data_IF_545626290775
#
_entry.id   IF_545626290775
#
_cell.length_a   1.000
_cell.length_b   1.000
_cell.length_c   1.000
_cell.angle_alpha   90.00
_cell.angle_beta   90.00
_cell.angle_gamma   90.00
#
_symmetry.space_group_name_H-M   'P 1'
#
loop_
_entity.id
_entity.type
_entity.pdbx_description
1 polymer ?
#
# COMPACT_ATOMS: atom_id res chain seq x y z
N UNK A 1 -26.87 64.34 -30.34
CA UNK A 1 -27.79 62.94 -30.57
C UNK A 1 -26.80 62.03 -30.78
N UNK A 2 -25.97 61.76 -30.02
CA UNK A 2 -24.45 60.67 -30.67
C UNK A 2 -24.34 59.88 -29.25
N UNK A 3 -24.96 58.84 -28.89
CA UNK A 3 -24.14 58.64 -27.77
C UNK A 3 -25.26 56.93 -27.37
N UNK A 4 -25.53 55.88 -28.12
CA UNK A 4 -26.13 54.95 -27.78
C UNK A 4 -25.75 53.54 -28.49
N UNK A 5 -25.59 54.13 -29.74
CA UNK A 5 -24.45 52.89 -30.66
C UNK A 5 -22.95 52.25 -30.09
N UNK A 6 -22.82 53.18 -29.34
CA UNK A 6 -20.90 52.57 -29.06
C UNK A 6 -21.09 51.70 -27.60
N UNK A 7 -22.00 51.85 -26.87
CA UNK A 7 -21.78 50.48 -25.53
C UNK A 7 -22.33 49.47 -25.92
N UNK A 8 -23.25 49.45 -27.08
CA UNK A 8 -23.85 48.03 -27.77
C UNK A 8 -23.00 47.41 -28.47
N UNK A 9 -21.82 47.73 -29.03
CA UNK A 9 -20.91 47.26 -29.70
C UNK A 9 -19.81 46.85 -28.59
N UNK A 10 -19.42 47.36 -27.56
CA UNK A 10 -18.35 47.14 -26.70
C UNK A 10 -19.05 45.90 -26.07
N UNK A 11 -20.09 46.09 -25.91
CA UNK A 11 -21.31 45.14 -25.37
C UNK A 11 -21.12 43.32 -25.20
N UNK A 12 -21.44 43.83 -26.70
CA UNK A 12 -21.13 42.17 -27.97
C UNK A 12 -19.77 41.99 -28.00
N UNK A 13 -18.63 43.12 -28.10
CA UNK A 13 -16.97 42.97 -28.32
C UNK A 13 -16.80 41.59 -27.08
N UNK A 14 -17.19 42.31 -25.64
CA UNK A 14 -17.15 41.56 -24.09
C UNK A 14 -17.38 39.84 -24.23
N UNK A 15 -18.60 40.19 -24.35
CA UNK A 15 -19.63 38.78 -24.61
C UNK A 15 -18.91 37.67 -25.19
N UNK A 16 -18.37 38.60 -26.63
CA UNK A 16 -17.63 37.69 -27.90
C UNK A 16 -16.01 37.16 -26.91
N UNK A 17 -15.45 37.33 -26.61
CA UNK A 17 -14.08 37.81 -25.82
C UNK A 17 -14.61 36.76 -24.73
N UNK A 18 -15.53 36.69 -24.05
CA UNK A 18 -15.89 36.14 -22.76
C UNK A 18 -16.10 34.37 -23.14
N UNK A 19 -16.72 34.27 -24.20
CA UNK A 19 -17.12 33.42 -24.99
C UNK A 19 -16.04 32.23 -25.58
N UNK A 20 -14.85 33.27 -25.91
CA UNK A 20 -13.32 32.26 -26.25
C UNK A 20 -12.37 31.91 -25.35
N UNK A 21 -13.00 31.92 -24.13
CA UNK A 21 -11.99 31.88 -23.10
C UNK A 21 -12.41 30.32 -22.22
N UNK A 22 -13.81 30.29 -22.71
CA UNK A 22 -14.66 28.79 -22.28
C UNK A 22 -14.25 27.22 -23.08
N UNK A 23 -13.80 27.75 -23.79
CA UNK A 23 -13.13 26.17 -24.79
C UNK A 23 -11.49 26.35 -24.46
N UNK A 24 -11.41 25.38 -23.06
CA UNK A 24 -10.40 25.58 -22.80
C UNK A 24 -10.50 23.91 -22.31
N UNK A 25 -11.01 23.42 -23.66
CA UNK A 25 -10.73 21.78 -23.35
C UNK A 25 -9.32 21.06 -22.42
N UNK A 26 -9.91 20.98 -20.97
CA UNK A 26 -8.61 20.28 -20.38
C UNK A 26 -8.05 19.25 -21.24
N UNK A 27 -7.51 19.11 -21.38
CA UNK A 27 -6.44 17.71 -21.63
C UNK A 27 -6.20 16.97 -20.56
N UNK A 28 -7.60 15.83 -20.38
CA UNK A 28 -6.83 14.76 -19.54
C UNK A 28 -5.60 14.26 -20.39
N UNK A 29 -4.53 14.43 -19.64
CA UNK A 29 -3.26 13.41 -19.74
C UNK A 29 -3.42 12.22 -19.04
N UNK A 30 -3.97 11.63 -19.71
CA UNK A 30 -3.76 10.03 -19.76
C UNK A 30 -2.45 9.17 -19.26
N UNK A 31 -1.52 9.51 -18.12
CA UNK A 31 -0.38 9.18 -17.90
C UNK A 31 -0.10 7.63 -18.82
N UNK A 32 0.60 7.53 -19.55
CA UNK A 32 1.23 6.17 -20.23
C UNK A 32 1.94 5.61 -19.04
N UNK A 33 1.10 4.67 -18.20
CA UNK A 33 2.05 3.67 -17.56
C UNK A 33 2.92 2.88 -18.36
N UNK A 34 4.61 3.04 -18.18
CA UNK A 34 5.26 1.88 -18.66
C UNK A 34 5.35 1.15 -18.64
N UNK A 35 5.40 -0.37 -19.28
CA UNK A 35 5.28 -1.81 -18.70
C UNK A 35 6.73 -1.83 -17.48
N UNK A 36 6.27 -2.80 -16.89
CA UNK A 36 7.33 -3.38 -15.90
C UNK A 36 7.28 -1.85 -14.52
N UNK A 37 6.10 -0.84 -14.55
CA UNK A 37 5.62 -0.12 -13.52
C UNK A 37 4.70 -0.62 -13.00
N UNK A 38 4.05 -1.73 -12.77
CA UNK A 38 3.06 -1.74 -11.84
C UNK A 38 3.18 -3.07 -11.54
N UNK A 39 2.97 -3.17 -10.14
CA UNK A 39 2.73 -4.30 -9.08
C UNK A 39 1.12 -5.09 -9.15
N UNK A 40 1.08 -5.87 -9.36
CA UNK A 40 -0.94 -6.75 -9.20
C UNK A 40 -0.20 -7.59 -8.26
N UNK A 41 -0.55 -8.01 -7.12
CA UNK A 41 -0.94 -8.76 -6.07
C UNK A 41 -2.22 -9.38 -5.96
N UNK A 42 -2.36 -10.91 -5.36
CA UNK A 42 -3.44 -11.87 -5.09
C UNK A 42 -2.86 -12.48 -4.11
N UNK A 43 -3.24 -12.29 -3.12
CA UNK A 43 -3.28 -13.15 -2.09
C UNK A 43 -4.49 -13.72 -1.35
N UNK A 44 -4.52 -15.45 -1.41
CA UNK A 44 -5.17 -16.09 -0.91
C UNK A 44 -5.11 -16.85 0.62
N UNK A 45 -6.40 -16.34 1.49
CA UNK A 45 -6.10 -17.10 3.42
C UNK A 45 -6.83 -18.56 2.74
N UNK A 46 -6.72 -19.41 3.76
CA UNK A 46 -7.48 -20.55 4.13
C UNK A 46 -9.24 -20.33 4.49
N UNK A 47 -9.09 -19.18 5.07
CA UNK A 47 -10.17 -18.37 5.58
C UNK A 47 -10.91 -17.41 5.32
N UNK A 48 -12.43 -16.75 5.29
CA UNK A 48 -12.66 -15.91 4.87
C UNK A 48 -11.86 -14.65 5.20
N UNK A 49 -11.32 -13.25 4.23
CA UNK A 49 -10.81 -12.35 5.00
C UNK A 49 -11.74 -11.65 5.72
N UNK A 50 -11.04 -10.89 6.73
CA UNK A 50 -12.69 -10.50 8.04
C UNK A 50 -11.57 -8.97 8.05
N UNK A 51 -10.98 -8.12 7.16
CA UNK A 51 -11.02 -6.70 7.43
C UNK A 51 -11.08 -5.86 8.99
N UNK A 52 -12.46 -6.21 9.59
CA UNK A 52 -13.33 -5.22 10.45
C UNK A 52 -12.53 -6.04 11.96
N UNK A 53 -11.62 -7.06 11.75
CA UNK A 53 -11.19 -8.03 13.24
C UNK A 53 -9.30 -7.96 12.69
N UNK A 54 -9.20 -7.90 11.45
CA UNK A 54 -7.91 -8.22 11.23
C UNK A 54 -7.42 -6.73 10.45
N UNK A 55 -6.18 -7.12 10.29
CA UNK A 55 -4.94 -6.24 9.00
C UNK A 55 -4.59 -7.30 8.39
N UNK A 56 -4.33 -6.33 7.51
CA UNK A 56 -3.43 -7.53 6.60
C UNK A 56 -1.89 -6.55 5.52
N UNK A 57 -0.79 -6.97 5.79
CA UNK A 57 0.21 -5.98 5.59
C UNK A 57 0.81 -6.46 4.16
N UNK A 58 1.28 -5.72 3.21
CA UNK A 58 2.48 -6.05 2.34
C UNK A 58 3.37 -5.00 2.83
N UNK A 59 4.43 -5.21 3.17
CA UNK A 59 5.23 -4.92 3.71
C UNK A 59 6.94 -4.65 2.24
N UNK A 60 7.08 -3.60 1.62
CA UNK A 60 7.98 -3.39 0.32
C UNK A 60 9.57 -2.79 0.75
N UNK A 61 10.58 -3.71 0.35
CA UNK A 61 11.58 -3.46 0.95
C UNK A 61 12.58 -3.08 -0.19
N UNK A 62 13.88 -2.30 -0.22
CA UNK A 62 14.48 -2.68 -1.38
C UNK A 62 16.08 -3.48 -0.34
N UNK A 63 15.81 -3.54 1.13
CA UNK A 63 16.80 -4.25 1.47
C UNK A 63 16.86 -5.80 1.20
N UNK A 64 17.79 -6.41 1.07
CA UNK A 64 18.20 -8.11 0.68
C UNK A 64 17.72 -8.89 1.64
N UNK A 65 16.63 -9.64 1.44
CA UNK A 65 16.45 -10.65 2.52
C UNK A 65 15.40 -9.86 3.94
N UNK A 66 15.15 -8.67 3.41
CA UNK A 66 14.11 -8.36 4.50
C UNK A 66 13.13 -9.40 4.78
N UNK A 67 12.56 -9.45 6.07
CA UNK A 67 11.48 -10.37 6.39
C UNK A 67 11.15 -9.79 7.69
N UNK A 68 9.26 -9.65 8.00
CA UNK A 68 8.92 -9.24 9.24
C UNK A 68 8.95 -10.33 10.22
N UNK A 69 9.54 -10.06 11.74
CA UNK A 69 10.08 -11.32 12.42
C UNK A 69 9.14 -11.02 13.57
N UNK A 70 7.70 -12.61 12.69
CA UNK A 70 7.07 -13.37 14.03
C UNK A 70 7.66 -13.14 15.06
N UNK A 71 6.66 -12.94 16.01
CA UNK A 71 7.36 -13.61 17.86
C UNK A 71 7.19 -14.88 17.53
N UNK A 72 8.48 -15.91 18.19
CA UNK A 72 8.31 -16.89 18.38
C UNK A 72 7.62 -17.11 19.61
N UNK A 73 7.10 -18.18 19.35
CA UNK A 73 6.42 -18.56 20.85
C UNK A 73 7.89 -19.35 21.62
N UNK A 74 8.21 -18.51 22.23
CA UNK A 74 9.63 -18.39 22.92
C UNK A 74 9.35 -17.99 24.43
N UNK A 75 9.35 -18.39 25.23
CA UNK A 75 9.30 -17.76 26.77
C UNK A 75 10.48 -16.47 26.89
N UNK A 76 10.09 -15.68 27.10
CA UNK A 76 11.33 -14.39 27.06
C UNK A 76 11.69 -14.01 25.27
N UNK A 77 10.99 -14.46 24.09
CA UNK A 77 11.19 -13.96 22.96
C UNK A 77 10.36 -12.02 22.99
N UNK A 78 11.02 -11.74 22.35
CA UNK A 78 10.24 -10.56 21.78
C UNK A 78 9.16 -10.50 21.38
N UNK A 79 8.04 -9.63 22.20
CA UNK A 79 6.84 -9.51 22.28
C UNK A 79 6.94 -8.16 20.79
N UNK A 80 7.23 -8.01 19.56
CA UNK A 80 7.27 -7.26 18.56
C UNK A 80 5.85 -7.36 17.82
N UNK A 81 5.06 -6.50 18.15
CA UNK A 81 3.88 -6.03 17.33
C UNK A 81 4.16 -5.81 15.95
N UNK A 82 3.55 -5.45 14.80
CA UNK A 82 3.42 -5.42 13.24
C UNK A 82 2.39 -4.00 13.60
N UNK A 83 2.68 -2.61 13.31
CA UNK A 83 2.69 -1.35 13.95
C UNK A 83 2.90 -0.88 12.92
N UNK A 84 1.42 0.25 12.65
CA UNK A 84 1.77 1.52 11.49
C UNK A 84 2.83 2.31 12.02
N UNK A 85 3.72 2.84 11.61
CA UNK A 85 4.96 4.51 11.85
C UNK A 85 3.49 5.55 12.66
N UNK A 86 4.11 5.61 13.63
CA UNK A 86 3.35 6.85 14.03
C UNK A 86 2.75 5.83 15.93
N UNK A 87 2.50 4.98 15.59
CA UNK A 87 1.45 3.68 16.58
C UNK A 87 2.70 3.96 17.87
N UNK A 88 1.92 4.21 19.01
CA UNK A 88 2.40 3.75 20.37
C UNK A 88 2.67 1.90 20.12
N UNK A 89 3.46 1.08 20.51
CA UNK A 89 3.66 -0.11 20.61
C UNK A 89 3.06 -0.41 22.98
N UNK A 90 2.68 -1.33 22.75
CA UNK A 90 2.09 -1.75 24.07
C UNK A 90 3.44 -2.37 24.97
N UNK A 91 4.62 -3.19 23.92
CA UNK A 91 5.95 -3.43 24.29
C UNK A 91 6.85 -2.53 24.17
N UNK A 92 7.88 -2.18 24.63
CA UNK A 92 9.09 -1.49 23.53
C UNK A 92 8.69 0.57 23.83
N UNK A 93 9.47 1.06 22.93
CA UNK A 93 9.07 2.15 22.51
C UNK A 93 9.02 2.21 21.04
N UNK A 94 8.37 3.50 20.84
CA UNK A 94 7.89 3.43 19.73
C UNK A 94 9.45 4.20 18.81
N UNK A 95 10.39 4.68 19.22
CA UNK A 95 12.08 5.06 18.61
C UNK A 95 12.71 3.87 18.12
N UNK A 96 12.56 2.82 19.24
CA UNK A 96 13.17 1.79 18.71
C UNK A 96 12.24 0.40 17.74
N UNK A 97 11.13 1.04 17.48
CA UNK A 97 10.35 0.21 16.08
C UNK A 97 11.25 1.36 14.98
N UNK A 98 11.14 2.35 15.17
CA UNK A 98 11.64 3.26 13.74
C UNK A 98 13.29 2.76 13.81
N UNK A 99 14.30 2.81 14.84
CA UNK A 99 15.83 1.80 14.28
C UNK A 99 15.84 0.56 13.68
N UNK A 100 14.64 -0.30 14.70
CA UNK A 100 14.56 -1.56 14.61
C UNK A 100 13.77 -2.13 12.79
N UNK A 101 12.67 -1.59 12.64
CA UNK A 101 11.69 -2.06 11.65
C UNK A 101 11.65 -1.19 10.40
N UNK A 102 10.82 0.04 10.96
CA UNK A 102 10.71 1.04 9.95
C UNK A 102 11.70 1.49 9.18
N UNK A 103 13.29 1.67 9.49
CA UNK A 103 14.51 2.00 8.84
C UNK A 103 14.73 1.04 7.48
N UNK A 104 14.01 -0.49 7.81
CA UNK A 104 14.29 -0.79 6.15
C UNK A 104 13.32 -1.30 5.15
N UNK A 105 11.79 -0.39 5.51
CA UNK A 105 10.84 -0.83 4.89
C UNK A 105 11.23 0.84 3.65
N UNK A 106 10.81 0.56 2.71
CA UNK A 106 10.24 1.68 1.16
C UNK A 106 8.98 1.96 1.70
N UNK A 107 7.99 1.18 1.83
CA UNK A 107 6.74 1.48 2.12
C UNK A 107 5.96 0.25 2.49
N UNK A 108 4.30 0.33 2.32
CA UNK A 108 3.65 -1.07 2.70
C UNK A 108 2.15 -0.54 2.26
N UNK A 109 1.56 -1.54 2.12
CA UNK A 109 0.13 -1.54 1.97
C UNK A 109 -0.25 -2.34 2.83
N UNK A 110 -1.70 -1.63 3.60
CA UNK A 110 -2.47 -1.96 4.34
C UNK A 110 -3.96 -2.18 3.81
N UNK A 111 -4.54 -3.57 4.25
CA UNK A 111 -5.87 -4.00 4.07
C UNK A 111 -6.91 -3.57 5.16
N UNK A 112 -7.78 -2.61 5.08
CA UNK A 112 -8.13 -2.64 6.19
C UNK A 112 -10.10 -2.75 5.94
N UNK A 113 -10.95 -2.45 6.53
CA UNK A 113 -12.59 -2.59 6.54
C UNK A 113 -12.93 -0.96 5.37
N UNK A 114 -12.02 -0.02 5.09
CA UNK A 114 -12.14 1.03 3.90
C UNK A 114 -11.53 1.01 3.06
N UNK A 115 -10.85 -0.53 3.07
CA UNK A 115 -10.27 -0.82 1.37
C UNK A 115 -8.34 -1.22 1.99
N UNK A 116 -7.64 -0.25 0.57
CA UNK A 116 -6.68 -0.72 0.52
C UNK A 116 -5.73 0.73 0.63
N UNK A 117 -4.54 0.62 1.06
CA UNK A 117 -4.34 2.15 1.46
C UNK A 117 -2.59 1.94 1.17
N UNK A 118 -1.95 2.37 0.73
CA UNK A 118 -0.44 2.75 0.36
C UNK A 118 0.07 3.90 1.55
N UNK A 119 1.22 3.33 1.75
CA UNK A 119 1.63 4.47 3.31
C UNK A 119 3.21 4.26 2.12
N UNK A 120 4.16 5.67 1.98
CA UNK A 120 5.08 5.19 1.25
C UNK A 120 6.69 5.98 2.44
N UNK A 121 7.24 5.11 2.45
CA UNK A 121 8.43 5.75 3.41
C UNK A 121 9.84 6.56 3.05
N UNK A 122 10.82 6.96 2.89
CA UNK A 122 11.14 6.72 3.91
C UNK A 122 10.21 6.81 5.59
N UNK A 123 10.47 6.21 6.69
CA UNK A 123 9.50 6.43 7.90
C UNK A 123 10.57 7.32 8.78
N UNK A 124 10.47 8.53 9.20
CA UNK A 124 10.98 9.29 10.33
C UNK A 124 10.34 9.28 11.73
N UNK A 125 11.08 9.04 12.73
CA UNK A 125 10.67 8.92 13.82
C UNK A 125 9.96 10.57 13.75
N UNK A 126 9.39 10.90 15.22
CA UNK A 126 7.71 12.29 14.96
C UNK A 126 7.38 12.87 13.32
N UNK A 127 7.78 11.99 12.41
CA UNK A 127 7.10 12.34 11.23
C UNK A 127 5.52 11.55 10.88
N UNK A 128 4.24 12.39 10.75
CA UNK A 128 3.33 11.43 10.53
C UNK A 128 3.37 11.26 9.00
N UNK A 129 3.19 9.77 9.10
CA UNK A 129 2.96 8.72 8.01
C UNK A 129 1.83 9.35 7.38
N UNK A 130 1.49 9.27 5.55
CA UNK A 130 0.48 9.72 5.11
C UNK A 130 0.01 8.68 4.44
N UNK A 131 -1.22 8.46 4.21
CA UNK A 131 -1.90 6.86 3.42
C UNK A 131 -2.38 7.88 1.89
N UNK A 132 -2.26 6.45 1.20
CA UNK A 132 -2.98 7.01 0.10
C UNK A 132 -3.90 6.13 -0.72
N UNK A 133 -5.32 6.33 -0.92
CA UNK A 133 -6.11 5.26 -0.96
C UNK A 133 -5.62 4.87 -2.44
N UNK A 134 -5.49 3.62 -2.89
CA UNK A 134 -5.38 2.81 -3.75
C UNK A 134 -6.34 2.43 -4.04
N UNK A 135 -7.63 1.50 -3.20
CA UNK A 135 -8.77 1.63 -3.72
C UNK A 135 -9.77 0.71 -2.69
N UNK A 136 -11.24 1.60 -2.13
CA UNK A 136 -12.14 1.03 -1.67
C UNK A 136 -12.75 -0.16 -1.77
N UNK A 137 -12.43 -1.25 -2.92
CA UNK A 137 -12.88 -2.10 -3.49
C UNK A 137 -12.33 -3.10 -2.06
N UNK A 138 -13.37 -3.73 -0.90
CA UNK A 138 -13.42 -4.67 -0.34
C UNK A 138 -12.72 -5.54 -0.64
N UNK A 139 -11.91 -6.18 0.35
CA UNK A 139 -11.53 -8.04 -0.07
C UNK A 139 -12.73 -8.86 -0.21
N UNK A 140 -11.83 -9.91 -1.08
CA UNK A 140 -13.50 -10.74 -1.80
C UNK A 140 -13.59 -12.37 -1.34
N UNK A 141 -13.90 -12.62 -0.54
CA UNK A 141 -14.22 -13.70 -0.12
C UNK A 141 -13.08 -13.96 0.97
N UNK A 142 -11.86 -15.17 0.30
CA UNK A 142 -10.80 -15.35 0.96
C UNK A 142 -9.79 -15.09 0.32
N UNK A 143 -9.74 -13.52 -0.46
CA UNK A 143 -8.72 -13.42 -1.47
C UNK A 143 -8.77 -11.68 -1.33
N UNK A 144 -7.25 -10.84 -1.15
CA UNK A 144 -6.84 -9.72 -1.08
C UNK A 144 -6.46 -9.76 -2.39
N UNK A 145 -6.76 -9.03 -3.39
CA UNK A 145 -6.55 -7.93 -4.35
C UNK A 145 -5.99 -6.68 -4.51
N UNK A 146 -5.09 -5.98 -5.12
CA UNK A 146 -4.47 -4.76 -5.34
C UNK A 146 -3.30 -4.97 -6.01
N UNK A 147 -3.40 -3.64 -6.99
CA UNK A 147 -2.73 -2.91 -7.98
C UNK A 147 -2.17 -1.81 -7.49
N UNK A 148 -1.02 -1.58 -8.03
CA UNK A 148 -0.34 0.21 -7.66
C UNK A 148 1.16 0.03 -8.61
N UNK A 149 1.04 1.39 -8.23
CA UNK A 149 2.67 1.79 -9.17
C UNK A 149 3.83 1.84 -8.63
N UNK A 150 4.99 1.03 -8.71
CA UNK A 150 6.45 1.30 -7.92
C UNK A 150 6.63 2.18 -7.68
N UNK A 151 6.72 3.10 -8.41
CA UNK A 151 6.95 4.97 -8.55
C UNK A 151 6.12 5.45 -6.64
N UNK A 152 5.09 4.95 -6.78
CA UNK A 152 4.14 5.15 -5.47
C UNK A 152 4.84 4.66 -4.30
N UNK A 153 5.66 3.75 -4.26
CA UNK A 153 6.42 3.31 -3.23
C UNK A 153 7.79 3.91 -3.45
N UNK A 154 8.52 3.44 -4.46
CA UNK A 154 10.24 3.51 -4.72
C UNK A 154 10.43 5.13 -5.26
N UNK A 155 9.77 5.89 -5.67
CA UNK A 155 9.49 7.27 -6.28
C UNK A 155 10.41 7.10 -7.14
N UNK A 156 11.32 8.35 -8.17
CA UNK A 156 11.93 7.80 -9.23
C UNK A 156 12.99 6.76 -9.55
N UNK A 157 13.25 5.58 -8.44
CA UNK A 157 14.24 5.13 -8.47
C UNK A 157 14.00 3.87 -8.38
N UNK A 158 12.94 2.88 -8.88
CA UNK A 158 12.62 1.57 -8.72
C UNK A 158 13.86 0.77 -8.88
N UNK A 159 14.20 -0.36 -7.77
CA UNK A 159 14.99 -0.95 -7.32
C UNK A 159 14.65 -2.27 -8.27
N UNK A 160 16.02 -2.84 -9.10
CA UNK A 160 15.72 -4.08 -10.02
C UNK A 160 15.09 -5.17 -9.41
N UNK A 161 15.56 -5.34 -8.23
CA UNK A 161 14.88 -6.43 -6.73
C UNK A 161 14.31 -5.92 -6.35
N UNK A 162 12.91 -6.38 -5.93
CA UNK A 162 11.72 -5.77 -4.99
C UNK A 162 12.22 -7.03 -3.92
N UNK A 163 11.98 -6.45 -2.90
CA UNK A 163 11.97 -7.13 -1.47
C UNK A 163 10.58 -7.31 -1.00
N UNK A 164 9.75 -8.05 -0.44
CA UNK A 164 8.29 -7.87 0.57
C UNK A 164 8.25 -8.91 1.62
N UNK A 165 7.47 -8.80 2.44
CA UNK A 165 6.95 -9.87 2.95
C UNK A 165 5.27 -9.11 3.22
N UNK A 166 4.33 -10.51 3.15
CA UNK A 166 3.27 -10.15 3.42
C UNK A 166 2.64 -11.00 4.68
N UNK A 167 2.29 -9.80 5.65
CA UNK A 167 2.02 -10.40 7.26
C UNK A 167 0.39 -10.03 7.54
N UNK A 168 -0.11 -10.53 8.21
CA UNK A 168 -1.52 -10.59 8.85
C UNK A 168 -1.59 -10.92 10.47
N UNK A 169 -2.28 -9.94 10.66
CA UNK A 169 -1.88 -9.64 12.09
C UNK A 169 -3.73 -9.41 12.69
N UNK A 170 -3.43 -9.81 13.55
CA UNK A 170 -5.15 -9.27 14.35
C UNK A 170 -5.32 -8.15 15.19
N UNK A 171 -6.18 -7.43 15.18
CA UNK A 171 -6.45 -5.89 15.03
C UNK A 171 -7.09 -5.64 16.26
N UNK A 172 -7.13 -6.12 17.53
CA UNK A 172 -8.06 -5.99 18.35
C UNK A 172 -8.26 -4.21 18.73
N UNK A 173 -8.75 -3.58 19.29
CA UNK A 173 -9.29 -2.56 19.87
C UNK A 173 -8.46 -2.39 21.16
N UNK A 174 -7.25 -1.39 21.04
CA UNK A 174 -6.82 -1.52 22.72
C UNK A 174 -5.81 -2.91 23.02
N UNK A 175 -5.68 -3.46 22.06
CA UNK A 175 -5.10 -4.87 22.47
C UNK A 175 -3.83 -5.55 21.35
N UNK A 176 -3.26 -6.13 21.88
CA UNK A 176 -1.36 -6.37 21.06
C UNK A 176 -2.04 -6.86 19.49
N UNK A 177 -0.90 -5.65 19.02
CA UNK A 177 -0.63 -6.38 17.39
C UNK A 177 0.07 -7.42 16.98
N UNK A 178 0.00 -8.43 17.51
CA UNK A 178 0.98 -9.24 17.29
C UNK A 178 1.03 -9.81 15.60
N UNK A 179 1.79 -10.07 14.70
CA UNK A 179 1.71 -10.96 13.45
C UNK A 179 1.60 -12.70 13.99
N UNK A 180 0.45 -12.66 13.33
CA UNK A 180 -0.09 -14.33 12.86
C UNK A 180 0.26 -15.10 12.11
N UNK A 181 0.85 -14.64 11.31
CA UNK A 181 1.64 -15.16 10.02
C UNK A 181 2.01 -14.11 9.03
N UNK A 182 2.88 -15.16 8.36
CA UNK A 182 3.57 -14.30 7.48
C UNK A 182 4.56 -15.18 5.96
N UNK A 183 4.60 -14.77 5.16
CA UNK A 183 5.08 -15.61 3.78
C UNK A 183 6.82 -16.05 4.16
N UNK A 184 6.56 -17.72 4.72
CA UNK A 184 7.88 -18.34 4.35
C UNK A 184 8.84 -18.18 3.61
N UNK A 185 8.44 -18.75 2.43
CA UNK A 185 9.52 -18.80 1.44
C UNK A 185 10.04 -17.27 0.84
N UNK A 186 10.72 -17.56 -0.42
CA UNK A 186 11.05 -16.40 -1.33
C UNK A 186 10.18 -15.09 -1.06
N UNK A 187 11.12 -13.73 -0.75
CA UNK A 187 9.91 -13.16 -0.57
C UNK A 187 11.09 -11.91 -1.47
N UNK A 188 11.04 -11.92 -2.97
CA UNK A 188 11.49 -11.31 -3.52
C UNK A 188 11.27 -11.31 -5.06
N UNK A 189 10.78 -10.18 -6.16
CA UNK A 189 10.26 -9.97 -7.27
C UNK A 189 11.20 -9.39 -7.69
N UNK A 190 11.74 -9.43 -9.20
CA UNK A 190 12.32 -8.51 -10.50
C UNK A 190 11.26 -7.49 -10.73
N UNK A 191 11.94 -6.28 -11.00
CA UNK A 191 10.68 -5.75 -11.58
C UNK A 191 10.67 -5.40 -13.39
N UNK A 192 11.59 -6.50 -13.58
CA UNK A 192 10.88 -6.89 -15.30
C UNK A 192 9.85 -7.21 -15.56
N UNK A 193 9.26 -6.57 -16.87
CA UNK A 193 7.47 -6.42 -17.35
C UNK A 193 7.64 -8.04 -17.19
N UNK A 194 6.12 -8.63 -17.15
CA UNK A 194 6.17 -10.09 -17.58
C UNK A 194 6.33 -10.97 -16.13
N UNK A 195 6.99 -10.55 -15.01
CA UNK A 195 7.57 -11.23 -14.01
C UNK A 195 6.19 -11.92 -13.31
N UNK A 196 6.24 -12.80 -12.98
CA UNK A 196 5.33 -13.47 -12.09
C UNK A 196 5.85 -14.38 -11.06
N UNK A 197 5.55 -13.96 -10.07
CA UNK A 197 5.86 -14.89 -8.73
C UNK A 197 4.50 -15.96 -8.12
N UNK A 198 4.88 -17.30 -8.13
CA UNK A 198 3.61 -17.82 -7.39
C UNK A 198 4.77 -18.18 -5.87
N UNK A 199 3.98 -17.78 -4.80
CA UNK A 199 4.44 -18.64 -3.48
C UNK A 199 2.93 -19.51 -3.13
N UNK A 200 3.17 -20.58 -2.66
CA UNK A 200 1.95 -21.36 -1.83
C UNK A 200 2.80 -21.73 -0.72
N UNK A 201 2.02 -21.50 0.40
CA UNK A 201 2.57 -21.58 1.56
C UNK A 201 1.83 -22.71 2.07
N UNK A 202 3.11 -23.92 2.12
CA UNK A 202 2.37 -25.28 2.42
C UNK A 202 2.75 -25.70 4.07
N UNK A 203 3.34 -24.56 4.70
CA UNK A 203 3.55 -24.37 6.30
C UNK A 203 2.28 -24.52 6.97
N UNK A 204 2.04 -25.72 7.89
CA UNK A 204 0.48 -25.25 8.68
C UNK A 204 0.85 -24.28 9.86
N UNK A 205 1.17 -23.53 9.75
CA UNK A 205 0.83 -22.15 10.80
C UNK A 205 -0.62 -22.69 12.05
N UNK A 206 0.22 -22.12 13.04
CA UNK A 206 -1.38 -21.92 14.20
C UNK A 206 -2.26 -20.92 14.00
N UNK A 207 -2.12 -20.51 12.96
CA UNK A 207 -2.50 -19.14 12.44
C UNK A 207 -4.35 -19.32 12.57
N UNK A 208 -5.56 -18.58 12.96
CA UNK A 208 -6.92 -18.82 12.48
C UNK A 208 -7.00 -18.61 11.10
N UNK A 209 -8.06 -19.52 10.41
CA UNK A 209 -7.65 -19.46 8.75
C UNK A 209 -8.36 -17.99 8.04
N UNK A 210 -8.90 -17.00 8.51
CA UNK A 210 -8.53 -16.08 7.95
C UNK A 210 -7.95 -15.03 7.91
N UNK A 211 -6.43 -15.18 9.05
CA UNK A 211 -4.99 -14.99 9.17
C UNK A 211 -4.02 -16.04 8.47
N UNK A 212 -4.67 -16.99 8.00
CA UNK A 212 -3.44 -18.12 7.67
C UNK A 212 -3.09 -17.93 5.82
N UNK A 213 -2.39 -17.49 5.89
CA UNK A 213 -2.02 -17.75 4.17
C UNK A 213 -1.83 -18.59 3.18
N UNK A 214 -2.43 -18.83 2.42
CA UNK A 214 -2.55 -19.99 1.39
C UNK A 214 -1.58 -20.23 0.59
N UNK A 215 -1.85 -18.71 -0.34
CA UNK A 215 -1.15 -18.29 -1.50
C UNK A 215 -0.95 -17.10 -2.04
N UNK A 216 0.20 -16.86 -2.42
CA UNK A 216 0.39 -15.27 -3.04
C UNK A 216 0.62 -15.43 -4.62
N UNK A 217 0.34 -14.07 -5.24
CA UNK A 217 0.56 -14.06 -6.69
C UNK A 217 1.23 -12.94 -6.84
N UNK A 218 2.20 -12.58 -7.31
CA UNK A 218 2.35 -11.38 -7.72
C UNK A 218 3.44 -11.35 -8.71
N UNK A 219 2.59 -10.43 -9.58
CA UNK A 219 2.90 -10.32 -11.20
C UNK A 219 3.45 -8.50 -11.80
N UNK A 220 4.33 -8.50 -12.10
CA UNK A 220 4.86 -6.99 -12.65
C UNK A 220 4.16 -6.66 -14.07
N UNK A 221 3.36 -5.87 -14.53
CA UNK A 221 2.77 -5.23 -15.87
C UNK A 221 3.61 -4.05 -16.14
#
# INVERSE_FOLDING_TARGET
>A
MTSRKGGLLFAFLLIAYSLLLITGCARTVTQIIPSGAEMVVEATMLGTVETSANRYFMVLSSTSGYKVQLPLPQPGGTRDELLEPGTTPIYGSQEAYYSTYYSTWSGYIIAEPAGYFLVRGPFVFGATATREVLSTTAASGNSLRFTFRLDQIFGSTVPDVIYFDLVTVPWPDGGEKLPADHLQMSNYVSKVAGTELTIVDDSDSAAPPALDIARVVIKIQ
#
